data_IF_033732766002
#
_entry.id   IF_033732766002
#
_cell.length_a   1.000
_cell.length_b   1.000
_cell.length_c   1.000
_cell.angle_alpha   90.00
_cell.angle_beta   90.00
_cell.angle_gamma   90.00
#
_symmetry.space_group_name_H-M   'P 1'
#
loop_
_entity.id
_entity.type
_entity.pdbx_description
1 polymer ?
#
# COMPACT_ATOMS: atom_id res chain seq x y z
N UNK A 1 -44.75 -45.12 -10.78
CA UNK A 1 -43.42 -45.46 -11.15
C UNK A 1 -43.05 -43.97 -11.92
N UNK A 2 -42.68 -43.15 -11.37
CA UNK A 2 -42.87 -41.50 -11.94
C UNK A 2 -41.35 -41.45 -12.65
N UNK A 3 -41.41 -40.78 -13.77
CA UNK A 3 -40.33 -41.11 -15.08
C UNK A 3 -39.70 -39.47 -14.25
N UNK A 4 -38.72 -39.61 -13.58
CA UNK A 4 -37.63 -38.34 -13.57
C UNK A 4 -37.24 -37.55 -15.01
N UNK A 5 -37.72 -36.25 -15.06
CA UNK A 5 -37.04 -35.59 -16.20
C UNK A 5 -35.23 -35.87 -15.93
N UNK A 6 -34.58 -36.34 -17.43
CA UNK A 6 -33.36 -36.44 -17.36
C UNK A 6 -32.44 -34.97 -17.06
N UNK A 7 -33.30 -33.75 -17.13
CA UNK A 7 -32.81 -32.65 -16.38
C UNK A 7 -32.77 -32.60 -15.25
N UNK A 8 -33.43 -33.21 -14.37
CA UNK A 8 -33.65 -33.23 -12.89
C UNK A 8 -32.31 -34.09 -12.43
N UNK A 9 -32.52 -35.56 -13.29
CA UNK A 9 -31.19 -36.48 -12.74
C UNK A 9 -29.80 -35.59 -12.80
N UNK A 10 -29.40 -35.04 -13.82
CA UNK A 10 -28.52 -34.03 -14.23
C UNK A 10 -28.32 -33.20 -13.01
N UNK A 11 -28.59 -31.95 -12.67
CA UNK A 11 -29.04 -31.13 -11.88
C UNK A 11 -28.54 -31.95 -10.24
N UNK A 12 -29.59 -33.28 -9.71
CA UNK A 12 -29.10 -33.93 -8.70
C UNK A 12 -27.82 -34.45 -8.80
N UNK A 13 -27.24 -35.24 -9.88
CA UNK A 13 -26.03 -35.89 -9.75
C UNK A 13 -24.97 -34.61 -10.35
N UNK A 14 -24.98 -33.68 -10.13
CA UNK A 14 -24.16 -32.60 -10.18
C UNK A 14 -22.94 -32.79 -9.56
N UNK A 15 -22.04 -33.47 -8.96
CA UNK A 15 -21.12 -33.39 -7.82
C UNK A 15 -20.45 -31.89 -8.22
N UNK A 16 -21.37 -31.33 -6.75
CA UNK A 16 -20.63 -29.91 -6.76
C UNK A 16 -18.89 -30.16 -5.91
N UNK A 17 -18.30 -30.11 -6.89
CA UNK A 17 -17.25 -29.85 -7.07
C UNK A 17 -16.85 -29.10 -5.59
N UNK A 18 -16.03 -29.42 -4.30
CA UNK A 18 -16.16 -29.08 -3.00
C UNK A 18 -16.01 -28.10 -2.67
N UNK A 19 -16.29 -26.91 -3.13
CA UNK A 19 -15.84 -25.90 -2.43
C UNK A 19 -15.79 -25.60 -1.31
N UNK A 20 -14.16 -26.05 -0.49
CA UNK A 20 -14.16 -25.95 0.63
C UNK A 20 -13.70 -24.79 1.35
N UNK A 21 -14.31 -23.53 0.92
CA UNK A 21 -14.67 -22.30 1.73
C UNK A 21 -16.19 -21.74 1.22
N UNK A 22 -16.93 -21.79 2.08
CA UNK A 22 -18.47 -21.08 1.64
C UNK A 22 -18.73 -20.05 1.04
N UNK A 23 -19.73 -19.56 0.14
CA UNK A 23 -19.24 -18.21 -0.33
C UNK A 23 -19.75 -16.96 0.74
N UNK A 24 -20.11 -17.71 1.40
CA UNK A 24 -20.53 -16.63 2.99
C UNK A 24 -19.36 -16.19 3.48
N UNK A 25 -18.25 -17.30 3.79
CA UNK A 25 -16.73 -17.01 4.20
C UNK A 25 -16.02 -16.23 2.92
N UNK A 26 -16.11 -16.44 1.85
CA UNK A 26 -15.42 -15.49 0.60
C UNK A 26 -16.24 -14.49 1.04
N UNK A 27 -17.12 -14.16 1.09
CA UNK A 27 -17.79 -12.44 1.32
C UNK A 27 -17.26 -12.34 2.66
N UNK A 28 -17.28 -12.76 3.77
CA UNK A 28 -17.15 -12.32 5.07
C UNK A 28 -15.50 -12.21 5.26
N UNK A 29 -14.29 -12.83 4.51
CA UNK A 29 -13.07 -12.40 3.90
C UNK A 29 -12.60 -11.10 3.19
N UNK A 30 -13.62 -10.97 2.06
CA UNK A 30 -13.74 -10.08 1.37
C UNK A 30 -13.83 -8.45 1.80
N UNK A 31 -15.05 -8.89 2.68
CA UNK A 31 -15.47 -7.60 3.72
C UNK A 31 -14.50 -7.05 4.74
N UNK A 32 -14.01 -8.14 5.07
CA UNK A 32 -12.74 -7.99 6.10
C UNK A 32 -11.33 -7.18 5.54
N UNK A 33 -10.96 -8.04 4.21
CA UNK A 33 -9.94 -7.08 3.57
C UNK A 33 -10.34 -5.76 3.57
N UNK A 34 -11.66 -5.49 2.93
CA UNK A 34 -12.07 -4.37 2.24
C UNK A 34 -12.16 -3.03 3.56
N UNK A 35 -12.14 -3.44 5.04
CA UNK A 35 -12.50 -2.77 6.03
C UNK A 35 -10.91 -2.34 6.34
N UNK A 36 -9.75 -3.15 6.30
CA UNK A 36 -8.50 -3.33 6.68
C UNK A 36 -7.82 -1.85 5.77
N UNK A 37 -8.06 -1.78 4.35
CA UNK A 37 -7.61 -1.73 3.36
C UNK A 37 -8.16 0.14 3.63
N UNK A 38 -9.42 -0.04 3.47
CA UNK A 38 -9.91 1.16 3.90
C UNK A 38 -9.04 2.05 5.23
N UNK A 39 -9.60 1.27 6.63
CA UNK A 39 -8.73 1.65 7.78
C UNK A 39 -7.51 2.60 7.16
N UNK A 40 -6.33 1.44 6.43
CA UNK A 40 -5.21 1.82 5.92
C UNK A 40 -4.73 2.90 5.78
N UNK A 41 -5.84 3.12 4.20
CA UNK A 41 -6.04 4.33 3.12
C UNK A 41 -6.32 5.68 4.03
N UNK A 42 -7.33 5.76 4.74
CA UNK A 42 -7.65 6.66 5.63
C UNK A 42 -6.29 6.72 6.35
N UNK A 43 -5.67 6.28 7.24
CA UNK A 43 -4.33 6.94 8.02
C UNK A 43 -3.57 7.44 7.11
N UNK A 44 -3.30 7.01 6.30
CA UNK A 44 -1.58 7.31 5.08
C UNK A 44 -2.98 8.74 4.32
N UNK A 45 -3.88 8.70 3.95
CA UNK A 45 -4.61 9.99 3.94
C UNK A 45 -4.16 11.38 4.73
N UNK A 46 -4.67 10.90 5.83
CA UNK A 46 -4.75 11.55 6.96
C UNK A 46 -2.93 12.03 7.47
N UNK A 47 -1.92 11.42 7.65
CA UNK A 47 -0.23 11.43 7.70
C UNK A 47 -0.12 11.87 6.01
N UNK A 48 -0.10 11.95 5.01
CA UNK A 48 -0.10 12.13 3.97
C UNK A 48 -0.53 13.79 3.95
N UNK A 49 -1.58 14.47 3.71
CA UNK A 49 -2.01 15.73 4.03
C UNK A 49 -1.32 16.62 5.05
N UNK A 50 -1.38 16.10 6.33
CA UNK A 50 -0.22 16.28 7.17
C UNK A 50 1.27 16.75 6.41
N UNK A 51 1.65 16.06 6.26
CA UNK A 51 2.89 15.74 6.04
C UNK A 51 3.05 17.05 4.41
N UNK A 52 2.45 16.94 3.54
CA UNK A 52 2.05 17.98 2.14
C UNK A 52 2.05 19.23 2.98
N UNK A 53 1.10 19.65 4.08
CA UNK A 53 0.73 21.10 4.74
C UNK A 53 2.23 21.49 5.32
N UNK A 54 2.69 20.31 5.96
CA UNK A 54 3.94 21.07 6.73
C UNK A 54 5.08 21.09 5.77
N UNK A 55 5.11 20.44 4.69
CA UNK A 55 6.44 20.47 3.81
C UNK A 55 6.26 21.82 2.80
N UNK A 56 5.26 22.37 2.47
CA UNK A 56 4.89 22.81 1.49
C UNK A 56 4.99 24.13 2.87
N UNK A 57 4.09 24.19 4.04
CA UNK A 57 4.63 25.96 4.80
C UNK A 57 6.46 26.24 4.96
N UNK A 58 6.85 24.80 5.18
CA UNK A 58 8.51 24.76 5.57
C UNK A 58 9.06 25.56 4.37
N UNK A 59 8.61 24.56 2.86
CA UNK A 59 9.21 25.36 1.66
C UNK A 59 9.29 26.77 1.43
N UNK A 60 7.84 27.37 1.92
CA UNK A 60 7.51 29.15 2.13
C UNK A 60 8.82 29.99 3.19
N UNK A 61 8.54 29.01 4.74
CA UNK A 61 9.60 29.67 5.53
C UNK A 61 10.95 29.44 5.47
N UNK A 62 11.21 28.58 4.74
CA UNK A 62 13.18 28.20 5.15
C UNK A 62 13.37 29.23 4.28
N UNK A 63 15.13 29.21 4.91
CA UNK A 63 16.13 30.95 4.60
C UNK A 63 16.58 30.69 3.77
N UNK A 64 17.22 29.11 3.86
CA UNK A 64 18.05 28.24 2.56
C UNK A 64 17.72 27.59 1.28
N UNK A 65 18.04 27.90 0.53
CA UNK A 65 17.45 27.70 -0.95
C UNK A 65 17.90 25.99 -1.08
N UNK A 66 18.76 25.55 0.16
CA UNK A 66 19.10 24.04 -0.67
C UNK A 66 17.98 22.79 1.03
N UNK A 67 17.18 23.73 1.43
CA UNK A 67 16.23 23.85 2.69
C UNK A 67 15.05 23.35 1.73
N UNK A 68 14.91 24.95 1.31
CA UNK A 68 13.65 24.76 0.47
C UNK A 68 13.72 23.64 -0.64
N UNK A 69 14.13 23.17 -0.93
CA UNK A 69 14.88 22.55 -2.21
C UNK A 69 14.22 21.18 -2.21
N UNK A 70 14.52 20.74 -0.55
CA UNK A 70 14.33 19.00 0.02
C UNK A 70 12.83 19.07 0.23
N UNK A 71 12.75 20.19 1.11
CA UNK A 71 11.34 20.51 1.44
C UNK A 71 10.08 20.29 0.46
N UNK A 72 10.24 21.19 -0.62
CA UNK A 72 9.50 21.02 -2.14
C UNK A 72 9.57 19.81 -2.48
N UNK A 73 10.46 18.78 -2.49
CA UNK A 73 10.78 17.44 -3.53
C UNK A 73 9.89 16.42 -2.32
N UNK A 74 10.06 16.57 -1.26
CA UNK A 74 9.47 15.99 0.28
C UNK A 74 7.60 16.31 -0.27
N UNK A 75 7.52 17.42 -0.57
CA UNK A 75 6.16 17.55 -0.60
C UNK A 75 5.25 17.37 -1.95
N UNK A 76 6.02 17.23 -2.44
CA UNK A 76 5.61 16.62 -4.30
C UNK A 76 6.11 15.47 -4.36
N UNK A 77 7.15 14.24 -3.57
CA UNK A 77 6.77 12.74 -3.29
C UNK A 77 5.56 12.39 -2.82
N UNK A 78 5.39 13.39 -1.36
CA UNK A 78 4.18 13.03 -0.70
C UNK A 78 2.76 13.10 -1.46
N UNK A 79 2.98 14.09 -2.01
CA UNK A 79 1.51 14.14 -3.52
C UNK A 79 1.37 13.49 -4.44
N UNK A 80 2.48 12.67 -4.72
CA UNK A 80 2.73 11.75 -5.86
C UNK A 80 2.11 10.43 -5.28
N UNK A 81 2.61 10.13 -4.00
CA UNK A 81 1.80 8.89 -2.86
C UNK A 81 0.87 8.68 -3.13
N UNK A 82 0.15 9.81 -2.47
CA UNK A 82 -1.55 10.63 -2.59
C UNK A 82 -1.88 10.03 -3.59
N UNK A 83 -1.62 10.98 -4.78
CA UNK A 83 -2.58 10.66 -6.07
C UNK A 83 -2.35 8.89 -6.27
N UNK A 84 -0.66 8.14 -6.09
CA UNK A 84 -0.78 6.55 -6.33
C UNK A 84 -1.60 5.86 -5.35
N UNK A 85 -1.86 6.01 -4.31
CA UNK A 85 -2.79 5.71 -3.43
C UNK A 85 -4.19 5.63 -4.10
N UNK A 86 -4.81 6.89 -4.11
CA UNK A 86 -5.65 6.88 -4.78
C UNK A 86 -6.23 6.30 -5.98
N UNK A 87 -5.63 6.25 -7.03
CA UNK A 87 -5.61 5.24 -7.96
C UNK A 87 -4.99 3.70 -8.20
N UNK A 88 -4.10 3.28 -7.28
CA UNK A 88 -3.54 2.25 -7.81
C UNK A 88 -4.26 1.52 -6.41
N UNK A 89 -4.33 1.64 -5.07
CA UNK A 89 -4.16 1.17 -4.03
C UNK A 89 -5.80 1.31 -3.33
N UNK A 90 -6.82 1.78 -3.82
CA UNK A 90 -8.28 1.86 -3.13
C UNK A 90 -8.55 0.81 -3.57
N UNK A 91 -9.56 0.21 -1.87
CA UNK A 91 -10.63 -0.71 -1.68
C UNK A 91 -11.29 -1.13 -2.78
N UNK A 92 -11.33 -2.57 -3.38
CA UNK A 92 -12.79 -2.80 -5.14
C UNK A 92 -13.83 -2.02 -4.39
N UNK A 93 -15.02 -1.76 -5.18
CA UNK A 93 -15.82 -1.38 -5.00
C UNK A 93 -16.60 -2.70 -5.39
N UNK A 94 -18.08 -2.49 -4.59
CA UNK A 94 -19.47 -3.62 -5.48
C UNK A 94 -19.72 -3.09 -6.63
N UNK A 95 -19.43 -2.18 -7.80
CA UNK A 95 -19.46 -2.53 -8.97
C UNK A 95 -18.34 -3.09 -9.50
N UNK A 96 -17.34 -3.40 -8.71
CA UNK A 96 -15.94 -3.90 -9.83
C UNK A 96 -16.59 -5.58 -9.28
N UNK A 97 -17.05 -5.93 -8.16
CA UNK A 97 -17.70 -7.03 -8.14
C UNK A 97 -18.56 -7.40 -9.49
N UNK A 98 -19.82 -6.36 -9.11
CA UNK A 98 -20.73 -6.40 -10.33
C UNK A 98 -20.01 -7.01 -11.63
N UNK A 99 -18.93 -6.25 -12.19
CA UNK A 99 -18.36 -6.60 -13.35
C UNK A 99 -17.29 -7.97 -13.31
N UNK A 100 -17.07 -8.62 -12.25
CA UNK A 100 -16.75 -9.79 -12.42
C UNK A 100 -16.99 -10.95 -12.57
N UNK A 101 -18.56 -10.92 -12.38
CA UNK A 101 -19.59 -11.91 -12.15
C UNK A 101 -18.99 -12.97 -11.79
N UNK A 102 -18.27 -13.66 -10.96
CA UNK A 102 -17.78 -14.14 -9.89
C UNK A 102 -17.50 -13.52 -8.68
N UNK A 103 -17.74 -13.59 -7.19
CA UNK A 103 -17.40 -12.87 -6.24
C UNK A 103 -15.40 -13.59 -5.64
N UNK A 104 -15.59 -15.14 -6.10
CA UNK A 104 -14.03 -15.80 -5.87
C UNK A 104 -12.81 -15.85 -7.03
N UNK A 105 -12.95 -14.74 -8.06
CA UNK A 105 -12.38 -14.52 -9.17
C UNK A 105 -12.26 -12.83 -8.66
N UNK A 106 -13.12 -12.25 -8.16
CA UNK A 106 -12.95 -10.86 -7.73
C UNK A 106 -11.70 -10.97 -6.52
N UNK A 107 -12.23 -11.38 -5.71
CA UNK A 107 -11.69 -11.87 -4.01
C UNK A 107 -9.73 -12.07 -4.58
N UNK A 108 -10.05 -13.08 -5.44
CA UNK A 108 -8.15 -13.40 -6.06
C UNK A 108 -7.53 -12.34 -6.65
N UNK A 109 -8.49 -11.63 -7.42
CA UNK A 109 -7.44 -10.63 -7.88
C UNK A 109 -7.89 -8.89 -7.59
N UNK A 110 -8.32 -9.15 -6.14
CA UNK A 110 -7.81 -7.91 -5.20
C UNK A 110 -6.80 -8.67 -4.68
N UNK A 111 -6.61 -9.52 -3.90
CA UNK A 111 -5.41 -9.69 -3.09
C UNK A 111 -4.06 -9.80 -4.21
N UNK A 112 -4.34 -10.50 -5.38
CA UNK A 112 -3.23 -10.49 -6.58
C UNK A 112 -2.21 -8.80 -6.71
N UNK A 113 -4.00 -7.86 -6.79
CA UNK A 113 -3.49 -6.52 -6.50
C UNK A 113 -2.67 -5.32 -5.52
N UNK A 114 -3.11 -6.32 -4.53
CA UNK A 114 -3.00 -5.70 -2.87
C UNK A 114 -1.02 -6.00 -2.70
N UNK A 115 -1.13 -7.77 -3.07
CA UNK A 115 0.23 -8.28 -3.15
C UNK A 115 1.22 -7.61 -4.10
N UNK A 116 0.93 -7.31 -5.32
CA UNK A 116 1.88 -6.34 -6.19
C UNK A 116 2.61 -5.30 -5.63
N UNK A 117 0.91 -4.20 -5.07
CA UNK A 117 1.31 -3.20 -4.78
C UNK A 117 2.48 -2.83 -3.61
N UNK A 118 1.86 -3.99 -2.57
CA UNK A 118 3.01 -3.70 -1.50
C UNK A 118 4.09 -4.55 -1.76
N UNK A 119 4.50 -5.28 -2.96
CA UNK A 119 5.95 -5.53 -3.36
C UNK A 119 6.22 -4.55 -4.26
N UNK A 120 5.72 -3.47 -4.64
CA UNK A 120 6.55 -2.36 -5.27
C UNK A 120 6.58 -1.09 -5.03
N UNK A 121 6.14 -1.11 -3.68
CA UNK A 121 6.14 0.31 -2.89
C UNK A 121 8.12 1.10 -2.99
N UNK A 122 8.96 0.38 -3.17
CA UNK A 122 10.43 0.71 -3.49
C UNK A 122 10.15 1.88 -4.55
N UNK A 123 8.96 1.73 -5.67
CA UNK A 123 9.07 2.21 -6.85
C UNK A 123 8.06 3.59 -6.23
N UNK A 124 7.22 3.43 -6.06
CA UNK A 124 5.57 4.01 -6.05
C UNK A 124 5.45 4.42 -4.64
N UNK A 125 6.04 4.23 -3.10
CA UNK A 125 5.71 4.68 -2.48
C UNK A 125 7.21 5.27 -1.66
N UNK A 126 8.06 4.70 -1.38
CA UNK A 126 9.84 5.08 -0.76
C UNK A 126 10.05 6.03 -1.71
N UNK A 127 10.63 5.28 -2.73
CA UNK A 127 11.11 6.16 -3.90
C UNK A 127 10.79 7.70 -3.89
N UNK A 128 9.98 8.21 -4.49
CA UNK A 128 9.38 9.36 -4.53
C UNK A 128 9.43 10.48 -2.97
N UNK A 129 9.93 9.46 -1.87
CA UNK A 129 10.26 10.45 -0.86
C UNK A 129 12.02 10.38 -0.61
N UNK A 130 12.67 9.89 -1.20
CA UNK A 130 14.11 9.35 -1.13
C UNK A 130 14.63 11.02 -1.27
N UNK A 131 14.60 11.33 -2.53
CA UNK A 131 15.22 12.30 -3.00
C UNK A 131 15.33 13.75 -1.91
N UNK A 132 14.03 13.85 -1.54
CA UNK A 132 13.46 15.59 -0.89
C UNK A 132 14.23 14.98 0.51
N UNK A 133 14.34 13.79 1.45
CA UNK A 133 15.01 13.16 2.29
C UNK A 133 16.45 13.79 2.45
N UNK A 134 16.99 13.17 1.23
CA UNK A 134 18.45 13.10 1.52
C UNK A 134 18.90 14.75 1.14
N UNK A 135 18.44 15.59 0.75
CA UNK A 135 18.52 17.24 -0.14
C UNK A 135 18.21 17.76 1.23
N UNK A 136 17.40 17.26 2.30
CA UNK A 136 16.85 18.14 3.11
C UNK A 136 17.95 17.86 4.33
N UNK A 137 18.26 16.61 4.55
CA UNK A 137 19.45 16.53 5.42
C UNK A 137 20.65 16.89 5.61
N UNK A 138 21.08 16.53 4.06
CA UNK A 138 22.34 17.71 3.22
C UNK A 138 21.97 19.30 3.45
N UNK A 139 21.17 19.81 3.56
CA UNK A 139 21.00 20.83 3.75
C UNK A 139 20.94 21.59 4.93
N UNK A 140 20.58 20.89 6.46
CA UNK A 140 21.21 20.77 7.44
C UNK A 140 22.59 20.62 8.12
N UNK A 141 23.41 19.69 7.31
CA UNK A 141 24.85 19.54 7.26
C UNK A 141 25.40 20.79 6.89
N UNK A 142 25.34 21.36 5.36
CA UNK A 142 25.99 22.42 4.83
C UNK A 142 25.53 23.54 5.38
N UNK A 143 24.35 23.96 6.00
CA UNK A 143 24.18 25.67 6.23
C UNK A 143 24.77 25.41 7.66
N UNK A 144 25.85 24.50 8.10
CA UNK A 144 26.07 24.49 9.35
C UNK A 144 27.63 24.96 9.50
N UNK A 145 28.62 25.11 7.92
CA UNK A 145 29.77 25.28 8.05
C UNK A 145 30.51 26.52 8.37
N UNK A 146 31.03 26.45 8.92
CA UNK A 146 31.90 27.49 9.67
C UNK A 146 31.09 28.60 10.75
N UNK A 147 30.15 27.34 11.54
CA UNK A 147 29.89 27.71 12.68
C UNK A 147 29.60 27.05 13.77
N UNK A 148 29.43 27.69 15.02
CA UNK A 148 29.86 26.82 16.35
C UNK A 148 28.87 25.26 16.36
N UNK A 149 27.90 25.80 15.60
CA UNK A 149 27.18 24.63 15.96
C UNK A 149 27.05 23.49 14.68
N UNK A 150 28.50 23.74 14.06
CA UNK A 150 28.90 22.41 12.65
C UNK A 150 28.77 20.99 13.01
N UNK A 151 29.64 20.27 14.26
CA UNK A 151 29.37 19.19 14.22
C UNK A 151 28.36 18.54 14.79
N UNK A 152 27.10 19.34 15.87
CA UNK A 152 25.98 19.26 16.25
C UNK A 152 25.12 18.77 15.10
N UNK A 153 25.21 19.96 14.15
CA UNK A 153 24.46 19.77 13.10
C UNK A 153 24.76 19.14 12.00
N UNK A 154 25.75 18.62 11.81
CA UNK A 154 26.00 17.08 10.85
C UNK A 154 25.94 15.82 11.85
N UNK A 155 25.84 15.82 12.94
CA UNK A 155 25.65 14.88 13.86
C UNK A 155 23.85 14.58 13.43
N UNK A 156 23.35 15.72 13.46
CA UNK A 156 21.79 15.73 13.18
C UNK A 156 21.93 15.17 11.63
N UNK A 157 22.23 15.75 11.16
CA UNK A 157 21.91 15.29 9.61
C UNK A 157 22.33 13.73 9.50
N UNK A 158 23.61 13.49 9.58
CA UNK A 158 23.44 11.86 9.78
C UNK A 158 22.78 10.99 10.42
N UNK A 159 22.74 11.14 11.74
CA UNK A 159 21.19 10.47 12.32
C UNK A 159 20.20 10.25 11.78
N UNK A 160 19.51 12.12 11.04
CA UNK A 160 18.04 11.86 10.20
C UNK A 160 18.26 10.91 9.15
N UNK A 161 19.50 11.08 8.19
CA UNK A 161 19.32 10.29 7.35
C UNK A 161 19.23 8.60 7.75
N UNK A 162 20.25 8.23 8.97
CA UNK A 162 20.06 6.46 9.52
C UNK A 162 18.88 6.39 9.92
N UNK A 163 18.23 7.30 10.31
CA UNK A 163 16.86 7.30 10.97
C UNK A 163 15.62 6.88 9.50
N UNK A 164 15.74 7.96 8.71
CA UNK A 164 15.23 7.79 7.51
C UNK A 164 15.18 6.54 6.77
N UNK A 165 16.53 5.80 6.96
CA UNK A 165 16.95 4.22 6.18
C UNK A 165 16.27 3.66 6.99
N UNK A 166 16.17 3.10 8.35
CA UNK A 166 15.47 2.45 9.18
C UNK A 166 14.34 2.48 9.28
N UNK A 167 13.41 3.40 9.05
CA UNK A 167 11.82 3.59 9.07
C UNK A 167 11.85 2.83 7.66
N UNK A 168 12.41 3.41 6.45
CA UNK A 168 11.91 2.53 5.42
C UNK A 168 12.22 1.37 5.25
N UNK A 169 13.50 0.74 5.75
CA UNK A 169 13.68 -0.39 5.50
C UNK A 169 12.76 -1.39 6.62
N UNK A 170 11.98 -0.72 7.65
CA UNK A 170 10.63 -1.52 8.11
C UNK A 170 9.91 -1.42 7.45
N UNK A 171 9.87 -0.52 6.64
CA UNK A 171 8.44 -0.34 6.04
C UNK A 171 8.42 -1.07 5.14
N UNK A 172 9.36 -1.56 4.35
CA UNK A 172 9.76 -2.15 3.47
C UNK A 172 9.39 -3.45 4.20
N UNK A 173 10.46 -4.27 4.91
CA UNK A 173 10.04 -5.57 5.75
C UNK A 173 8.59 -6.02 5.97
N UNK A 174 7.75 -4.63 6.62
CA UNK A 174 6.08 -5.01 6.87
C UNK A 174 5.57 -5.32 5.77
N UNK A 175 5.77 -4.50 4.75
CA UNK A 175 4.93 -4.79 3.68
C UNK A 175 5.34 -6.37 2.87
N UNK A 176 6.32 -6.73 2.80
CA UNK A 176 6.72 -8.08 2.11
C UNK A 176 6.39 -9.08 3.00
N UNK A 177 6.11 -9.01 4.39
CA UNK A 177 5.28 -10.20 5.33
C UNK A 177 3.90 -10.04 5.41
N UNK A 178 3.26 -8.08 5.02
CA UNK A 178 1.88 -8.51 4.06
C UNK A 178 1.53 -9.64 3.12
N UNK A 179 2.81 -8.81 2.32
CA UNK A 179 2.77 -9.51 0.67
C UNK A 179 2.52 -11.33 1.00
N UNK A 180 3.40 -11.33 1.77
CA UNK A 180 3.33 -13.17 1.85
C UNK A 180 2.14 -13.71 2.53
N UNK A 181 1.61 -13.10 3.44
CA UNK A 181 0.43 -13.60 4.13
C UNK A 181 -1.06 -13.32 3.24
N UNK A 182 -0.89 -12.26 1.68
CA UNK A 182 -1.75 -12.56 0.66
C UNK A 182 -1.23 -13.41 -0.03
N UNK A 183 0.26 -14.10 -0.59
CA UNK A 183 0.28 -14.75 -1.31
C UNK A 183 -0.49 -16.23 -0.50
N UNK A 184 -0.34 -16.58 0.23
CA UNK A 184 -0.63 -18.13 1.13
C UNK A 184 -2.25 -18.12 0.73
N UNK A 185 -2.99 -16.68 1.01
CA UNK A 185 -3.98 -17.03 0.97
C UNK A 185 -4.55 -17.44 -0.62
N UNK A 186 -4.00 -16.51 -1.63
CA UNK A 186 -3.96 -17.06 -3.28
C UNK A 186 -4.17 -17.98 -2.99
N UNK A 187 -2.76 -19.11 -2.76
CA UNK A 187 -2.64 -20.11 -3.09
C UNK A 187 -3.69 -21.23 -2.44
N UNK A 188 -4.12 -21.15 -1.13
CA UNK A 188 -5.26 -21.88 -0.68
C UNK A 188 -6.61 -21.57 -1.25
N UNK A 189 -6.63 -20.41 -2.39
CA UNK A 189 -8.23 -20.26 -3.13
C UNK A 189 -7.68 -21.02 -4.22
N UNK A 190 -6.62 -21.29 -5.23
CA UNK A 190 -6.12 -21.98 -6.25
C UNK A 190 -6.18 -23.25 -5.85
N UNK A 191 -5.70 -23.73 -4.83
CA UNK A 191 -5.79 -24.92 -4.59
C UNK A 191 -7.11 -25.35 -4.63
N UNK A 192 -8.46 -25.22 -3.84
CA UNK A 192 -9.89 -24.90 -3.65
C UNK A 192 -10.42 -25.03 -4.48
N UNK A 193 -10.08 -24.26 -5.87
CA UNK A 193 -11.21 -24.24 -6.94
C UNK A 193 -10.05 -24.93 -8.43
N UNK A 194 -8.96 -25.68 -7.89
CA UNK A 194 -8.69 -26.78 -8.51
C UNK A 194 -7.65 -26.19 -9.79
N UNK A 195 -7.38 -25.13 -9.36
CA UNK A 195 -5.72 -24.60 -10.69
C UNK A 195 -5.01 -24.55 -9.89
#
# INVERSE_FOLDING_TARGET
>A
MTDRDPVQDLWVNQQSERFTMSVDEVRMRAGSLQSIVSRRNFREYLVGGVLIVFFTAATVFAKYPLSKLGCALTAIGVAFVMWRLHVVVRAGTVSDVAAAGDWAQFYRGELVRQRDALLGIWWWYLGPLIPGSIVYWLAIGIRSIGTASAVWEWAVAVGGLLLTAVVFGWVAAANKQAAAGLQAEIALLDRASGR
#
